data_IF_002051734562
#
_entry.id   IF_002051734562
#
_cell.length_a   1.000
_cell.length_b   1.000
_cell.length_c   1.000
_cell.angle_alpha   90.00
_cell.angle_beta   90.00
_cell.angle_gamma   90.00
#
_symmetry.space_group_name_H-M   'P 1'
#
loop_
_entity.id
_entity.type
_entity.pdbx_description
1 polymer ?
#
# COMPACT_ATOMS: atom_id res chain seq x y z
N UNK A 1 5.36 10.68 -3.64
CA UNK A 1 4.68 9.49 -3.69
C UNK A 1 3.87 9.31 -5.26
N UNK A 2 3.16 10.64 -6.02
CA UNK A 2 2.45 10.61 -6.83
C UNK A 2 3.28 9.44 -7.89
N UNK A 3 4.30 10.01 -7.93
CA UNK A 3 5.42 9.63 -8.96
C UNK A 3 5.32 7.91 -8.85
N UNK A 4 5.67 7.53 -7.82
CA UNK A 4 5.80 5.98 -7.75
C UNK A 4 4.64 5.37 -8.04
N UNK A 5 3.63 6.15 -7.51
CA UNK A 5 2.22 5.38 -7.92
C UNK A 5 1.96 5.52 -9.33
N UNK A 6 2.45 6.33 -10.12
CA UNK A 6 2.43 6.35 -11.46
C UNK A 6 3.27 5.38 -12.19
N UNK A 7 4.27 5.24 -11.68
CA UNK A 7 5.23 4.37 -11.81
C UNK A 7 4.80 2.66 -11.72
N UNK A 8 4.18 2.81 -10.93
CA UNK A 8 3.38 1.09 -10.04
C UNK A 8 2.27 0.76 -11.66
N UNK A 9 1.90 1.67 -11.70
CA UNK A 9 0.63 1.63 -12.55
C UNK A 9 1.08 1.23 -13.91
N UNK A 10 2.29 1.86 -14.41
CA UNK A 10 2.78 1.62 -15.66
C UNK A 10 3.35 0.10 -15.73
N UNK A 11 4.15 -0.36 -14.74
CA UNK A 11 4.64 -1.74 -14.29
C UNK A 11 2.99 -2.73 -14.65
N UNK A 12 1.98 -2.17 -14.52
CA UNK A 12 0.77 -2.93 -14.17
C UNK A 12 0.12 -2.88 -13.23
N UNK A 13 0.50 -2.35 -12.06
CA UNK A 13 0.27 -2.81 -10.67
C UNK A 13 -1.26 -1.70 -10.59
N UNK A 14 -2.23 -2.46 -9.68
CA UNK A 14 -3.09 -1.42 -8.98
C UNK A 14 -2.71 -1.10 -8.07
N UNK A 15 -3.28 0.25 -7.81
CA UNK A 15 -2.73 1.07 -6.64
C UNK A 15 -4.14 1.85 -6.20
N UNK A 16 -4.17 1.49 -5.00
CA UNK A 16 -5.31 2.10 -4.47
C UNK A 16 -5.12 2.56 -2.98
N UNK A 17 -5.76 4.09 -3.22
CA UNK A 17 -5.01 4.89 -1.77
C UNK A 17 -6.87 5.65 -1.14
N UNK A 18 -6.61 4.76 0.10
CA UNK A 18 -8.04 5.33 0.81
C UNK A 18 -7.51 6.34 1.86
N UNK A 19 -8.72 6.96 2.18
CA UNK A 19 -8.15 8.00 3.15
C UNK A 19 -9.08 8.08 4.09
N UNK A 20 -9.39 7.85 5.22
CA UNK A 20 -10.08 7.66 6.25
C UNK A 20 -9.86 9.32 7.18
N UNK A 21 -9.18 9.74 7.00
CA UNK A 21 -8.83 10.82 7.54
C UNK A 21 -7.56 10.59 8.80
N UNK A 22 -7.44 11.38 9.74
CA UNK A 22 -6.86 11.47 10.65
C UNK A 22 -5.13 11.48 10.51
N UNK A 23 -4.41 12.29 9.12
CA UNK A 23 -3.08 12.27 8.69
C UNK A 23 -3.54 14.16 9.06
N UNK A 24 -4.16 14.92 8.56
CA UNK A 24 -4.23 16.16 9.50
C UNK A 24 -3.80 17.17 10.22
N UNK A 25 -3.69 16.40 11.57
CA UNK A 25 -3.45 16.63 12.71
C UNK A 25 -1.36 16.57 12.97
N UNK A 26 -1.25 15.79 11.58
CA UNK A 26 0.45 15.75 11.74
C UNK A 26 1.07 17.12 11.42
N UNK A 27 1.89 17.32 12.04
CA UNK A 27 3.11 17.97 11.41
C UNK A 27 3.53 18.31 10.16
N UNK A 28 4.09 19.16 9.23
CA UNK A 28 4.48 19.23 8.19
C UNK A 28 5.73 17.92 7.69
N UNK A 29 6.86 18.19 9.01
CA UNK A 29 7.78 17.04 9.26
C UNK A 29 7.52 15.49 9.18
N UNK A 30 6.31 15.37 10.12
CA UNK A 30 6.01 13.95 10.22
C UNK A 30 4.70 13.50 8.98
N UNK A 31 4.14 14.62 8.03
CA UNK A 31 3.50 14.22 6.97
C UNK A 31 4.66 13.56 5.82
N UNK A 32 5.93 15.04 5.88
CA UNK A 32 6.58 14.37 4.82
C UNK A 32 7.05 12.84 5.10
N UNK A 33 7.41 12.53 6.27
CA UNK A 33 8.08 11.25 6.44
C UNK A 33 7.87 10.13 6.30
N UNK A 34 6.45 10.38 6.29
CA UNK A 34 5.17 8.97 6.43
C UNK A 34 5.07 9.08 4.37
N UNK A 35 4.79 9.90 3.90
CA UNK A 35 4.93 10.46 2.83
C UNK A 35 5.96 9.77 1.75
N UNK A 36 7.26 9.88 2.51
CA UNK A 36 8.37 9.63 1.74
C UNK A 36 8.67 8.09 2.38
N UNK A 37 8.07 7.43 3.46
CA UNK A 37 7.95 6.20 3.86
C UNK A 37 6.85 5.26 2.51
N UNK A 38 5.90 5.93 2.56
CA UNK A 38 4.84 5.28 1.61
C UNK A 38 5.40 5.38 -0.03
N UNK A 39 6.23 6.10 -0.59
CA UNK A 39 6.53 6.40 -1.86
C UNK A 39 7.71 5.46 -2.24
N UNK A 40 8.54 4.91 -0.90
CA UNK A 40 9.35 3.89 -1.15
C UNK A 40 9.18 2.66 -1.02
N UNK A 41 7.66 2.71 -0.73
CA UNK A 41 7.51 1.23 -0.31
C UNK A 41 6.59 0.81 -1.41
N UNK A 42 6.06 1.62 -2.14
CA UNK A 42 5.82 1.22 -3.67
C UNK A 42 6.72 1.32 -4.47
N UNK A 43 7.47 2.07 -4.82
CA UNK A 43 8.84 2.18 -5.45
C UNK A 43 9.17 0.62 -5.29
N UNK A 44 9.73 0.04 -3.78
CA UNK A 44 10.42 -0.88 -3.85
C UNK A 44 9.44 -2.65 -4.21
N UNK A 45 8.22 -2.14 -4.05
CA UNK A 45 7.30 -3.30 -3.87
C UNK A 45 7.23 -4.14 -5.44
N UNK A 46 7.06 -5.56 -5.32
CA UNK A 46 6.80 -6.18 -6.96
C UNK A 46 5.53 -6.53 -7.02
N UNK A 47 4.58 -6.31 -5.78
CA UNK A 47 3.04 -6.79 -5.90
C UNK A 47 2.12 -5.87 -7.37
N UNK A 48 1.36 -6.92 -7.59
CA UNK A 48 0.50 -6.65 -8.46
C UNK A 48 -0.80 -5.67 -8.36
N UNK A 49 -1.26 -5.81 -6.89
CA UNK A 49 -2.25 -4.62 -5.84
C UNK A 49 -1.42 -4.37 -4.90
N UNK A 50 -1.82 -2.82 -4.59
CA UNK A 50 -1.34 -2.22 -3.59
C UNK A 50 -2.14 -1.57 -2.95
N UNK A 51 -2.62 -1.30 -1.54
CA UNK A 51 -3.71 -1.12 -1.08
C UNK A 51 -2.95 -0.24 -0.05
N UNK A 52 -3.12 1.04 0.23
CA UNK A 52 -2.45 1.95 0.95
C UNK A 52 -3.74 2.80 1.66
N UNK A 53 -3.77 2.65 3.28
CA UNK A 53 -5.11 3.45 3.63
C UNK A 53 -4.58 3.96 5.06
N UNK A 54 -4.97 5.39 5.01
CA UNK A 54 -5.08 6.31 6.06
C UNK A 54 -5.82 5.82 7.38
N UNK A 55 -5.05 5.74 8.30
CA UNK A 55 -5.85 4.83 9.77
C UNK A 55 -6.18 6.60 10.40
N UNK A 56 -7.59 6.43 10.98
CA UNK A 56 -8.46 7.71 11.93
C UNK A 56 -7.52 7.82 12.99
N UNK A 57 -7.48 9.43 13.55
CA UNK A 57 -7.06 9.55 14.73
C UNK A 57 -7.42 8.59 15.94
N UNK A 58 -6.06 8.58 16.95
CA UNK A 58 -6.09 7.73 17.86
C UNK A 58 -5.40 6.44 17.94
N UNK A 59 -4.55 5.96 16.77
CA UNK A 59 -4.00 4.96 16.29
C UNK A 59 -2.29 5.40 16.52
N UNK A 60 -1.72 4.89 16.82
CA UNK A 60 -0.16 4.66 16.63
C UNK A 60 0.45 4.61 14.94
N UNK A 61 -0.25 4.31 14.30
CA UNK A 61 -0.29 4.05 12.80
C UNK A 61 -0.96 5.16 12.14
N UNK A 62 0.01 5.35 11.06
CA UNK A 62 -0.85 6.85 10.55
C UNK A 62 -0.97 6.14 9.17
N UNK A 63 -0.62 5.23 8.58
CA UNK A 63 -0.91 4.46 7.13
C UNK A 63 -0.59 3.10 7.07
N UNK A 64 -1.19 2.14 6.82
CA UNK A 64 -0.72 0.52 6.13
C UNK A 64 -0.97 0.86 5.06
N UNK A 65 -0.41 -0.56 4.60
CA UNK A 65 0.02 -0.54 3.18
C UNK A 65 0.20 -2.36 3.46
N UNK A 66 -0.56 -2.47 2.14
CA UNK A 66 -0.68 -4.14 2.14
C UNK A 66 -0.70 -4.16 0.63
N UNK A 67 0.24 -5.02 0.01
CA UNK A 67 0.72 -5.63 -1.15
C UNK A 67 0.20 -6.98 -1.56
N UNK A 68 -0.54 -7.17 -2.32
CA UNK A 68 -0.91 -8.23 -2.80
C UNK A 68 -0.30 -8.75 -4.25
N UNK A 69 -0.09 -10.23 -4.38
CA UNK A 69 0.40 -10.98 -5.52
C UNK A 69 -0.69 -11.79 -6.24
N UNK A 70 -0.59 -11.79 -7.51
CA UNK A 70 -1.74 -12.36 -7.85
C UNK A 70 -1.14 -13.88 -8.70
N UNK A 71 -1.79 -15.21 -8.02
CA UNK A 71 -1.20 -16.64 -8.09
C UNK A 71 -1.65 -16.70 -9.51
N UNK A 72 -2.38 -16.18 -10.67
CA UNK A 72 -2.57 -16.56 -11.55
C UNK A 72 -1.87 -17.26 -12.30
N UNK A 73 -1.15 -18.45 -11.64
CA UNK A 73 -0.88 -19.43 -12.64
C UNK A 73 -1.91 -20.07 -13.63
N UNK A 74 -1.12 -20.30 -15.14
CA UNK A 74 -1.60 -19.68 -16.54
C UNK A 74 -2.40 -20.96 -16.59
N UNK A 75 -2.54 -21.65 -16.03
CA UNK A 75 -4.09 -23.15 -16.32
C UNK A 75 -5.41 -22.97 -15.66
N UNK A 76 -5.52 -21.75 -14.99
CA UNK A 76 -7.01 -21.24 -14.19
C UNK A 76 -8.06 -20.86 -15.13
N UNK A 77 -7.21 -20.55 -16.52
CA UNK A 77 -8.39 -20.07 -17.20
C UNK A 77 -9.68 -20.96 -17.93
N UNK A 78 -9.54 -22.02 -17.63
CA UNK A 78 -10.25 -22.82 -18.32
C UNK A 78 -11.50 -23.53 -17.39
N UNK A 79 -11.85 -22.92 -16.11
CA UNK A 79 -13.05 -23.44 -15.18
C UNK A 79 -14.06 -22.12 -14.91
N UNK A 80 -13.22 -21.15 -15.20
CA UNK A 80 -14.36 -19.91 -14.98
C UNK A 80 -14.93 -19.87 -13.40
N UNK A 81 -13.82 -19.95 -12.45
CA UNK A 81 -13.82 -19.47 -11.46
C UNK A 81 -13.24 -18.14 -10.88
N UNK A 82 -13.83 -17.03 -10.24
CA UNK A 82 -13.63 -16.23 -10.05
C UNK A 82 -12.09 -15.91 -9.38
N UNK A 83 -11.09 -15.19 -10.02
CA UNK A 83 -9.90 -15.58 -9.55
C UNK A 83 -9.70 -14.56 -8.77
N UNK A 84 -10.56 -14.13 -7.78
CA UNK A 84 -10.44 -13.25 -6.21
C UNK A 84 -9.92 -13.96 -5.52
N UNK A 85 -9.69 -14.65 -5.30
CA UNK A 85 -9.54 -15.66 -4.22
C UNK A 85 -8.02 -16.20 -4.14
N UNK A 86 -7.32 -16.09 -4.80
CA UNK A 86 -5.77 -16.45 -5.23
C UNK A 86 -4.88 -15.25 -4.88
N UNK A 87 -4.79 -14.25 -4.29
CA UNK A 87 -4.24 -12.90 -3.83
C UNK A 87 -3.42 -13.08 -2.98
N UNK A 88 -2.27 -13.77 -2.82
CA UNK A 88 -1.15 -13.21 -1.52
C UNK A 88 -0.64 -12.35 -1.18
N UNK A 89 -0.46 -12.19 0.65
CA UNK A 89 0.15 -11.02 0.44
C UNK A 89 1.55 -10.89 0.96
N UNK A 90 1.97 -9.73 -0.29
CA UNK A 90 3.48 -9.92 -0.64
C UNK A 90 4.43 -8.78 0.15
N UNK A 91 3.17 -7.94 0.27
CA UNK A 91 3.58 -6.63 1.54
C UNK A 91 2.82 -6.02 2.41
N UNK A 92 3.12 -6.89 3.91
CA UNK A 92 2.56 -6.12 5.02
C UNK A 92 3.33 -4.79 5.61
N UNK A 93 3.32 -3.54 6.03
CA UNK A 93 4.21 -2.81 6.59
C UNK A 93 3.01 -1.58 7.10
N UNK A 94 3.08 -1.12 8.47
CA UNK A 94 2.55 0.07 9.07
C UNK A 94 3.44 1.11 9.20
N UNK A 95 3.21 2.12 8.63
CA UNK A 95 3.78 3.35 8.89
C UNK A 95 3.30 4.19 10.11
N UNK A 96 4.35 4.48 11.14
CA UNK A 96 3.87 5.35 12.37
C UNK A 96 3.73 6.15 12.01
N UNK A 97 2.82 7.35 13.14
CA UNK A 97 2.67 8.54 13.43
C UNK A 97 3.73 9.53 13.69
N UNK A 98 4.69 8.56 14.53
CA UNK A 98 6.18 8.83 15.47
C UNK A 98 6.65 7.98 15.28
N UNK A 99 8.50 8.25 15.01
CA UNK A 99 9.60 7.68 14.91
C UNK A 99 9.41 6.38 15.95
N UNK A 100 9.31 4.95 16.20
CA UNK A 100 9.72 4.35 17.00
C UNK A 100 10.80 4.40 17.48
N UNK A 101 11.24 5.18 18.61
CA UNK A 101 12.16 5.50 19.31
C UNK A 101 12.03 3.74 19.61
N UNK A 102 13.90 3.09 19.13
CA UNK A 102 14.31 1.56 19.60
C UNK A 102 14.79 1.59 21.18
#
# INVERSE_FOLDING_TARGET
>A
VRDEVMLARRRGATVTLLDEGGIDDLSDDELDRILNRLALAIHETTADKVIARTVPEGSDVAVTVVGLRSIADRESVALGQDSLEDDEVDLWLEIPRVPVTP
#
